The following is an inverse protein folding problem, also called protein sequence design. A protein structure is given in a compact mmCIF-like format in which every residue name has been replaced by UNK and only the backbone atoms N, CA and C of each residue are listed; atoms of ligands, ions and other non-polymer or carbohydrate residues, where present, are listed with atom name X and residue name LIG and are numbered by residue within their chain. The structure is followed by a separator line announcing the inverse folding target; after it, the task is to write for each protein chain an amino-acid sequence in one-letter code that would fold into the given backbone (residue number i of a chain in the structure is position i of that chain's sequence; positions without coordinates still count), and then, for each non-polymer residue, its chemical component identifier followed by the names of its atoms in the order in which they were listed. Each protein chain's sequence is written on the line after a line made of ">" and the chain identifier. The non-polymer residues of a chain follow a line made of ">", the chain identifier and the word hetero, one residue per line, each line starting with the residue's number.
data_IF_471735676387
#
_entry.id   IF_471735676387
#
_cell.length_a   1.000
_cell.length_b   1.000
_cell.length_c   1.000
_cell.angle_alpha   90.00
_cell.angle_beta   90.00
_cell.angle_gamma   90.00
#
_symmetry.space_group_name_H-M   'P 1'
#
loop_
_entity.id
_entity.type
_entity.pdbx_description
1 polymer ?
#
# COMPACT_ATOMS: atom_id res chain seq x y z
N UNK A 1 8.43 -21.87 -7.49
CA UNK A 1 8.91 -20.34 -7.96
C UNK A 1 8.14 -19.20 -7.76
N UNK A 2 9.23 -18.65 -6.95
CA UNK A 2 8.80 -17.25 -6.52
C UNK A 2 8.26 -16.56 -7.73
N UNK A 3 6.78 -15.85 -6.83
CA UNK A 3 5.98 -14.82 -8.39
C UNK A 3 6.12 -13.60 -8.02
N UNK A 4 6.58 -13.33 -6.92
CA UNK A 4 6.83 -12.15 -6.39
C UNK A 4 6.80 -11.00 -7.44
N UNK A 5 7.92 -10.98 -7.45
CA UNK A 5 8.87 -9.87 -8.74
C UNK A 5 8.04 -9.65 -10.26
N UNK A 6 7.35 -10.87 -10.78
CA UNK A 6 6.65 -10.66 -11.88
C UNK A 6 5.26 -10.25 -11.44
N UNK A 7 4.62 -10.19 -10.34
CA UNK A 7 3.09 -9.59 -9.98
C UNK A 7 3.42 -8.31 -9.54
N UNK A 8 4.87 -7.89 -8.51
CA UNK A 8 4.77 -6.64 -8.77
C UNK A 8 5.03 -5.48 -10.22
N UNK A 9 5.93 -6.31 -11.23
CA UNK A 9 6.23 -5.70 -12.19
C UNK A 9 4.97 -5.42 -13.21
N UNK A 10 4.13 -6.26 -13.16
CA UNK A 10 2.30 -6.47 -13.68
C UNK A 10 1.89 -5.25 -13.42
N UNK A 11 1.69 -5.50 -11.52
CA UNK A 11 0.67 -3.94 -11.03
C UNK A 11 1.39 -2.91 -11.45
N UNK A 12 2.64 -2.39 -11.82
CA UNK A 12 3.22 -1.04 -11.99
C UNK A 12 3.59 -1.59 -13.98
N UNK A 13 3.48 -2.23 -14.78
CA UNK A 13 3.70 -2.64 -15.77
C UNK A 13 3.64 -1.00 -16.89
N UNK A 14 2.42 -0.27 -16.76
CA UNK A 14 2.20 0.84 -16.68
C UNK A 14 3.28 1.97 -17.13
N UNK A 15 4.18 2.04 -15.77
CA UNK A 15 4.85 3.47 -14.91
C UNK A 15 6.46 2.46 -15.48
N UNK A 16 6.43 0.95 -16.11
CA UNK A 16 7.87 0.84 -16.15
C UNK A 16 8.59 0.27 -14.55
N UNK A 17 7.96 0.20 -13.68
CA UNK A 17 8.42 -0.06 -12.52
C UNK A 17 8.51 -1.57 -12.24
N UNK A 18 9.59 -1.76 -12.00
CA UNK A 18 9.87 -3.39 -11.19
C UNK A 18 10.85 -3.59 -9.55
N UNK A 19 11.27 -4.27 -9.06
CA UNK A 19 11.81 -4.58 -7.95
C UNK A 19 13.29 -4.40 -8.35
N UNK A 20 14.23 -4.09 -7.06
CA UNK A 20 15.45 -3.49 -7.91
C UNK A 20 15.78 -5.34 -7.94
N UNK A 21 17.07 -5.70 -8.95
CA UNK A 21 17.66 -6.43 -8.50
C UNK A 21 18.49 -7.08 -7.36
N UNK A 22 18.15 -8.47 -6.67
CA UNK A 22 18.95 -8.70 -5.77
C UNK A 22 17.80 -8.52 -4.50
N UNK A 23 16.72 -8.09 -4.88
CA UNK A 23 16.10 -7.56 -3.90
C UNK A 23 15.10 -8.87 -2.84
N UNK A 24 14.77 -8.97 -3.87
CA UNK A 24 13.77 -11.05 -3.73
C UNK A 24 14.93 -11.61 -2.86
N UNK A 25 16.07 -12.15 -4.00
CA UNK A 25 16.91 -12.79 -3.58
C UNK A 25 17.62 -12.62 -1.86
N UNK A 26 17.92 -11.10 -1.46
CA UNK A 26 18.50 -10.46 -0.38
C UNK A 26 17.38 -9.98 0.53
N UNK A 27 16.16 -10.73 0.56
CA UNK A 27 14.96 -9.77 0.92
C UNK A 27 15.10 -8.33 1.57
N UNK A 28 15.64 -7.60 0.84
CA UNK A 28 16.05 -6.21 1.30
C UNK A 28 14.14 -5.50 1.08
N UNK A 29 14.21 -4.46 2.11
CA UNK A 29 12.99 -3.84 2.46
C UNK A 29 13.99 -2.22 2.15
N UNK A 30 13.18 -1.81 0.75
CA UNK A 30 13.71 -0.39 0.15
C UNK A 30 12.07 0.18 -0.15
N UNK A 31 13.20 2.01 -0.99
CA UNK A 31 11.72 2.34 -1.25
C UNK A 31 12.43 2.63 -2.66
N UNK A 32 11.36 2.84 -3.46
CA UNK A 32 11.31 2.81 -4.87
C UNK A 32 10.62 4.49 -5.03
N UNK A 33 11.42 5.64 -6.09
CA UNK A 33 10.83 6.88 -6.66
C UNK A 33 10.67 6.83 -7.49
N UNK A 34 9.67 6.74 -8.57
CA UNK A 34 9.64 6.83 -9.84
C UNK A 34 8.54 7.16 -10.46
N UNK A 35 8.43 7.79 -12.02
CA UNK A 35 7.07 7.96 -12.51
C UNK A 35 5.77 8.67 -11.57
N UNK A 36 6.09 9.35 -10.51
CA UNK A 36 5.62 10.06 -9.67
C UNK A 36 5.05 9.62 -8.25
N UNK A 37 5.63 8.19 -8.80
CA UNK A 37 5.33 7.25 -7.56
C UNK A 37 6.12 7.25 -6.33
N UNK A 38 5.83 7.15 -4.97
CA UNK A 38 6.93 6.67 -3.85
C UNK A 38 6.23 5.46 -3.16
N UNK A 39 7.20 4.58 -3.61
CA UNK A 39 7.12 2.94 -3.33
C UNK A 39 8.27 2.42 -2.40
N UNK A 40 7.02 2.52 -1.04
CA UNK A 40 7.97 1.62 0.09
C UNK A 40 7.52 0.43 0.07
N UNK A 41 8.43 -0.64 -0.23
CA UNK A 41 8.53 -2.55 0.19
C UNK A 41 9.07 -2.99 1.16
N UNK A 42 8.69 -3.96 1.63
CA UNK A 42 9.64 -4.89 2.49
C UNK A 42 9.11 -6.43 2.32
N UNK A 43 10.05 -7.36 2.49
CA UNK A 43 9.32 -8.65 3.13
C UNK A 43 9.22 -9.25 4.15
N UNK A 44 8.48 -10.61 4.58
CA UNK A 44 8.33 -11.18 5.52
C UNK A 44 7.68 -12.23 5.52
N UNK A 45 7.25 -12.83 6.31
CA UNK A 45 6.68 -14.12 6.31
C UNK A 45 5.59 -14.50 7.39
N UNK A 46 4.68 -15.20 7.04
CA UNK A 46 3.51 -15.60 7.83
C UNK A 46 2.84 -16.93 7.63
N UNK A 47 1.87 -17.40 8.30
CA UNK A 47 0.81 -19.06 8.25
C UNK A 47 0.97 -19.07 6.66
N UNK A 48 0.83 -18.66 5.81
CA UNK A 48 0.40 -18.68 4.20
C UNK A 48 2.12 -18.43 3.61
N UNK A 49 2.94 -18.49 4.52
CA UNK A 49 4.74 -18.26 3.56
C UNK A 49 4.88 -16.95 3.13
N UNK A 50 5.89 -16.67 2.70
CA UNK A 50 7.07 -15.83 2.35
C UNK A 50 6.06 -14.56 1.34
N UNK A 51 6.30 -13.50 1.65
CA UNK A 51 5.10 -12.20 1.09
C UNK A 51 5.94 -11.15 1.11
N UNK A 52 5.73 -9.73 0.03
CA UNK A 52 6.00 -8.49 -0.34
C UNK A 52 5.12 -7.55 0.49
N UNK A 53 4.94 -6.81 1.43
CA UNK A 53 4.13 -5.94 1.59
C UNK A 53 4.48 -4.74 1.12
N UNK A 54 3.58 -3.91 0.24
CA UNK A 54 4.04 -2.39 -0.83
C UNK A 54 3.26 -1.51 -0.54
N UNK A 55 3.72 -0.08 0.23
CA UNK A 55 2.95 0.82 0.62
C UNK A 55 3.23 1.75 -0.58
N UNK A 56 2.29 2.08 -1.44
CA UNK A 56 2.58 3.32 -2.68
C UNK A 56 1.48 4.64 -2.73
N UNK A 57 2.30 5.43 -2.70
CA UNK A 57 2.19 6.85 -2.55
C UNK A 57 1.62 7.49 -4.13
N UNK A 58 1.03 8.26 -4.54
CA UNK A 58 1.04 9.23 -6.13
C UNK A 58 0.48 10.15 -5.70
N UNK A 59 0.92 11.16 -6.61
CA UNK A 59 0.79 12.53 -6.07
C UNK A 59 -0.51 13.18 -6.79
N UNK A 60 -1.29 12.23 -7.70
CA UNK A 60 -2.09 12.51 -8.83
C UNK A 60 -3.81 11.28 -8.27
N UNK A 61 -3.31 10.56 -7.55
CA UNK A 61 -4.14 9.03 -7.24
C UNK A 61 -4.35 8.55 -5.99
N UNK A 62 -4.89 7.85 -5.31
CA UNK A 62 -5.28 7.62 -4.08
C UNK A 62 -3.89 6.98 -3.72
N UNK A 63 -3.79 6.38 -2.44
CA UNK A 63 -2.61 5.63 -1.65
C UNK A 63 -2.88 3.95 -2.16
N UNK A 64 -1.81 2.97 -2.27
CA UNK A 64 -2.20 1.99 -2.69
C UNK A 64 -1.19 0.87 -1.42
N UNK A 65 -2.04 -0.21 -0.42
CA UNK A 65 -1.16 -1.19 0.26
C UNK A 65 -1.59 -2.27 -0.14
N UNK A 66 -0.38 -2.50 -0.45
CA UNK A 66 -1.11 -4.32 -0.89
C UNK A 66 0.03 -5.28 -0.06
N UNK A 67 0.04 -6.55 -0.25
CA UNK A 67 0.35 -7.83 -0.49
C UNK A 67 0.82 -8.41 -1.14
N UNK A 68 1.58 -8.84 -1.60
CA UNK A 68 2.08 -9.47 -2.60
C UNK A 68 2.44 -11.24 -2.29
N UNK A 69 1.83 -12.38 -2.06
CA UNK A 69 2.94 -13.75 -1.67
C UNK A 69 3.23 -14.21 -2.69
N UNK A 70 4.56 -15.23 -2.07
CA UNK A 70 5.52 -15.64 -3.46
C UNK A 70 4.49 -16.90 -4.52
N UNK A 71 3.69 -17.43 -3.99
CA UNK A 71 2.30 -17.91 -4.84
C UNK A 71 1.85 -17.10 -6.08
N UNK A 72 2.07 -15.75 -5.60
CA UNK A 72 1.56 -14.87 -6.65
C UNK A 72 0.04 -14.42 -6.18
N UNK A 73 -0.71 -14.75 -5.11
CA UNK A 73 -2.00 -14.07 -4.70
C UNK A 73 -1.38 -13.39 -3.92
N UNK A 74 -2.40 -11.87 -4.55
CA UNK A 74 -2.39 -10.62 -3.75
C UNK A 74 -3.26 -10.17 -2.92
N UNK A 75 -3.12 -9.57 -1.96
CA UNK A 75 -4.18 -9.01 -0.86
C UNK A 75 -4.41 -7.85 -0.62
N UNK A 76 -5.11 -6.98 -0.63
CA UNK A 76 -5.62 -5.54 -0.14
C UNK A 76 -5.49 -5.21 1.04
N UNK A 77 -4.46 -4.25 1.49
CA UNK A 77 -4.06 -3.65 3.05
C UNK A 77 -4.92 -2.48 3.03
N UNK A 78 -5.26 -1.93 4.30
CA UNK A 78 -5.69 -0.31 4.57
C UNK A 78 -4.54 0.49 3.93
N UNK A 79 -5.83 1.47 3.33
CA UNK A 79 -4.77 2.58 3.17
C UNK A 79 -5.32 3.84 3.13
N UNK A 80 -4.14 4.93 3.41
CA UNK A 80 -5.33 6.05 4.33
C UNK A 80 -5.72 6.65 2.77
N UNK A 81 -7.30 7.03 3.27
CA UNK A 81 -8.16 7.82 2.63
C UNK A 81 -7.75 9.24 2.63
N UNK A 82 -7.91 9.90 1.46
CA UNK A 82 -6.72 11.10 1.21
C UNK A 82 -8.24 11.77 0.60
N UNK A 83 -9.51 11.59 0.12
CA UNK A 83 -10.52 12.42 0.23
C UNK A 83 -11.48 12.38 0.86
N UNK A 84 -12.03 13.22 1.75
CA UNK A 84 -13.38 12.96 2.20
C UNK A 84 -14.30 13.71 1.80
N UNK A 85 -15.61 13.00 0.92
CA UNK A 85 -16.50 13.27 0.03
C UNK A 85 -17.87 12.90 1.69
N UNK A 86 -18.60 14.74 0.94
CA UNK A 86 -19.67 14.45 2.17
C UNK A 86 -20.92 14.86 0.78
N UNK A 87 -22.49 13.81 1.00
CA UNK A 87 -23.13 13.52 0.33
C UNK A 87 -23.88 15.19 0.18
N UNK A 88 -24.16 15.53 -0.87
CA UNK A 88 -24.99 17.10 -1.53
C UNK A 88 -25.56 17.74 -0.21
N UNK A 89 -26.44 16.65 0.55
CA UNK A 89 -27.07 16.88 1.54
C UNK A 89 -27.37 16.97 2.73
N UNK A 90 -25.83 16.32 3.18
CA UNK A 90 -25.50 16.07 4.36
C UNK A 90 -25.56 17.07 5.70
N UNK A 91 -26.05 17.11 6.47
CA UNK A 91 -26.71 17.73 7.75
C UNK A 91 -25.06 17.56 8.48
N UNK A 92 -25.30 18.82 8.93
CA UNK A 92 -23.89 19.44 10.25
C UNK A 92 -23.09 17.98 10.80
N UNK A 93 -24.48 17.02 11.73
CA UNK A 93 -24.02 16.16 12.19
C UNK A 93 -23.58 15.28 11.24
N UNK A 94 -24.13 14.34 10.11
CA UNK A 94 -23.70 13.74 9.21
C UNK A 94 -22.07 14.11 8.74
N UNK A 95 -21.70 15.13 8.61
CA UNK A 95 -20.51 15.62 8.09
C UNK A 95 -19.35 15.63 9.34
N UNK A 96 -19.83 15.91 10.48
CA UNK A 96 -18.90 15.46 12.16
C UNK A 96 -19.04 13.66 11.61
N UNK A 97 -19.66 13.34 11.67
CA UNK A 97 -19.90 11.95 11.80
C UNK A 97 -18.51 11.54 10.52
N UNK A 98 -18.54 11.82 9.60
CA UNK A 98 -17.89 11.33 8.14
C UNK A 98 -16.29 11.95 8.84
N UNK A 99 -16.34 12.73 9.59
CA UNK A 99 -15.38 14.00 9.50
C UNK A 99 -14.15 12.39 10.38
N UNK A 100 -15.23 12.54 11.75
CA UNK A 100 -14.92 11.40 12.56
C UNK A 100 -14.72 9.78 12.22
N UNK A 101 -14.69 9.17 11.50
CA UNK A 101 -14.30 8.29 10.69
C UNK A 101 -13.81 7.81 9.95
N UNK A 102 -13.12 9.07 8.94
CA UNK A 102 -12.09 9.11 8.33
C UNK A 102 -11.41 9.47 9.08
N UNK A 103 -11.03 10.40 10.12
CA UNK A 103 -9.97 10.66 10.76
C UNK A 103 -9.53 9.28 12.15
N UNK A 104 -10.92 8.03 12.41
CA UNK A 104 -10.18 6.91 13.15
C UNK A 104 -9.59 6.21 11.92
N UNK A 105 -9.82 5.72 10.81
CA UNK A 105 -9.59 5.32 10.11
C UNK A 105 -8.05 5.21 9.77
N UNK A 106 -7.84 6.77 9.17
CA UNK A 106 -6.23 6.76 8.81
C UNK A 106 -5.71 6.82 10.06
N UNK A 107 -5.70 7.23 11.05
CA UNK A 107 -5.84 7.39 12.94
C UNK A 107 -4.74 5.89 12.62
N UNK A 108 -5.59 4.72 12.56
CA UNK A 108 -5.70 3.05 12.77
C UNK A 108 -4.39 2.46 11.53
N UNK A 109 -4.49 3.43 10.18
CA UNK A 109 -3.68 2.95 9.32
C UNK A 109 -2.10 3.60 9.54
N UNK A 110 -2.49 4.60 9.75
CA UNK A 110 -0.80 5.09 10.35
C UNK A 110 -0.50 4.31 11.15
N UNK A 111 -0.88 3.77 12.24
CA UNK A 111 -0.97 3.16 13.16
C UNK A 111 0.25 1.33 12.86
N UNK A 112 -0.67 1.00 11.81
CA UNK A 112 -0.22 -0.10 10.73
C UNK A 112 0.88 0.09 10.42
N UNK A 113 1.13 1.26 9.75
CA UNK A 113 2.19 1.67 8.86
C UNK A 113 3.60 2.06 9.43
N UNK A 114 3.34 2.30 10.67
CA UNK A 114 4.89 2.38 11.69
C UNK A 114 5.16 1.62 11.83
N UNK A 115 3.99 0.53 12.63
CA UNK A 115 4.69 -0.75 13.42
C UNK A 115 5.11 -1.85 12.10
N UNK A 116 4.56 -1.26 10.67
CA UNK A 116 4.88 -2.25 9.76
C UNK A 116 6.79 -1.52 9.47
N UNK A 117 7.02 -0.29 9.49
CA UNK A 117 8.35 0.46 9.49
C UNK A 117 8.24 1.16 7.99
N UNK A 118 6.91 1.52 7.19
CA UNK A 118 6.74 2.24 6.70
C UNK A 118 7.04 3.88 6.60
N UNK A 119 6.79 4.21 7.64
CA UNK A 119 7.01 5.40 8.54
C UNK A 119 7.27 5.43 9.71
#
# INVERSE_FOLDING_TARGET
>A
MNRIPAVFANYFERWQISLPDGAVEKRLSDKIQSSGWTIHYQFGVNDRGEFLDFYASHRMTNDRHMRIYASGETEGLPALWDMLIYPVNATAAQKKQIEHEHNEHNKRVMDELKRKGFC
#
